data_IF_020751634080
#
_entry.id   IF_020751634080
#
_cell.length_a   1.000
_cell.length_b   1.000
_cell.length_c   1.000
_cell.angle_alpha   90.00
_cell.angle_beta   90.00
_cell.angle_gamma   90.00
#
_symmetry.space_group_name_H-M   'P 1'
#
loop_
_entity.id
_entity.type
_entity.pdbx_description
1 polymer ?
#
# COMPACT_ATOMS: atom_id res chain seq x y z
N UNK A 1 47.80 14.16 -24.30
CA UNK A 1 46.79 14.49 -24.36
C UNK A 1 46.50 13.14 -24.19
N UNK A 2 45.76 12.67 -22.69
CA UNK A 2 44.65 11.72 -23.04
C UNK A 2 44.14 11.66 -21.25
N UNK A 3 43.49 12.80 -20.53
CA UNK A 3 42.79 12.39 -19.09
C UNK A 3 41.60 11.66 -19.46
N UNK A 4 41.74 10.53 -18.86
CA UNK A 4 40.83 9.57 -18.71
C UNK A 4 39.90 10.24 -17.48
N UNK A 5 38.15 10.34 -17.83
CA UNK A 5 37.59 11.08 -17.31
C UNK A 5 36.94 9.62 -16.55
N UNK A 6 36.51 9.60 -15.55
CA UNK A 6 35.94 8.93 -14.36
C UNK A 6 34.69 8.35 -14.88
N UNK A 7 34.36 7.04 -14.14
CA UNK A 7 33.12 6.45 -14.23
C UNK A 7 31.73 7.50 -13.97
N UNK A 8 31.06 7.51 -14.68
CA UNK A 8 29.48 7.44 -15.05
C UNK A 8 28.51 5.97 -15.49
N UNK A 9 28.93 4.67 -14.49
CA UNK A 9 27.39 4.30 -14.34
C UNK A 9 26.50 4.48 -13.68
N UNK A 10 25.45 5.24 -14.43
CA UNK A 10 24.42 5.36 -14.35
C UNK A 10 23.28 4.54 -14.01
N UNK A 11 23.27 3.95 -12.80
CA UNK A 11 22.31 3.15 -12.39
C UNK A 11 21.48 3.69 -12.62
N UNK A 12 20.58 3.70 -13.28
CA UNK A 12 18.88 3.79 -13.19
C UNK A 12 18.72 3.26 -12.20
N UNK A 13 18.21 2.96 -10.91
CA UNK A 13 17.95 2.45 -10.26
C UNK A 13 16.04 2.55 -10.94
N UNK A 14 16.07 1.56 -11.41
CA UNK A 14 14.52 0.93 -11.36
C UNK A 14 14.41 0.95 -9.97
N UNK A 15 13.58 1.43 -9.18
CA UNK A 15 12.52 1.85 -8.46
C UNK A 15 11.37 1.01 -9.00
N UNK A 16 11.94 -0.08 -9.69
CA UNK A 16 10.84 -0.99 -9.14
C UNK A 16 10.86 -1.48 -7.84
N UNK A 17 9.90 -1.01 -7.02
CA UNK A 17 9.71 -1.19 -5.43
C UNK A 17 9.62 -2.75 -5.68
N UNK A 18 10.69 -3.78 -5.52
CA UNK A 18 10.16 -5.14 -4.77
C UNK A 18 9.71 -4.70 -3.60
N UNK A 19 8.32 -4.68 -3.19
CA UNK A 19 7.71 -5.04 -2.64
C UNK A 19 7.43 -6.17 -2.43
N UNK A 20 8.82 -6.52 -1.35
CA UNK A 20 9.91 -8.04 -1.03
C UNK A 20 9.09 -8.15 0.34
N UNK A 21 7.85 -9.08 0.70
CA UNK A 21 7.12 -9.14 1.32
C UNK A 21 7.68 -8.41 2.39
N UNK A 22 7.59 -6.76 2.81
CA UNK A 22 7.46 -5.82 3.84
C UNK A 22 6.15 -6.15 3.68
N UNK A 23 5.68 -7.10 5.00
CA UNK A 23 4.63 -6.80 6.06
C UNK A 23 4.06 -5.85 5.82
N UNK A 24 2.69 -5.63 5.41
CA UNK A 24 2.10 -4.29 5.45
C UNK A 24 1.77 -3.91 6.95
N UNK A 25 2.05 -2.60 6.77
CA UNK A 25 1.96 -2.41 8.25
C UNK A 25 0.09 -1.26 7.85
N UNK A 26 -0.83 -1.61 8.41
CA UNK A 26 -1.95 -1.35 8.07
C UNK A 26 -2.35 -0.05 9.19
N UNK A 27 -1.23 0.60 9.88
CA UNK A 27 -1.03 1.85 10.56
C UNK A 27 -0.49 2.74 9.86
N UNK A 28 0.12 2.62 8.54
CA UNK A 28 1.19 3.41 7.76
C UNK A 28 0.70 3.44 6.03
N UNK A 29 0.66 2.62 5.88
CA UNK A 29 -0.82 2.49 3.94
C UNK A 29 -1.40 3.36 4.25
N UNK A 30 -0.54 3.95 2.77
CA UNK A 30 -1.95 4.64 2.61
C UNK A 30 -2.62 4.76 1.51
N UNK A 31 -3.53 5.28 0.96
CA UNK A 31 -4.72 4.99 0.04
C UNK A 31 -3.83 5.21 -1.49
N UNK A 32 -2.79 6.12 -1.38
CA UNK A 32 -2.19 6.34 -2.08
C UNK A 32 -1.36 4.89 -2.94
N UNK A 33 -0.54 4.43 -2.14
CA UNK A 33 -0.03 3.21 -2.23
C UNK A 33 -0.66 1.89 -2.39
N UNK A 34 -2.15 1.99 -1.90
CA UNK A 34 -2.73 0.74 -1.90
C UNK A 34 -3.62 0.77 -3.54
N UNK A 35 -4.21 2.08 -4.06
CA UNK A 35 -4.49 2.27 -5.63
C UNK A 35 -3.44 2.07 -6.32
N UNK A 36 -2.22 2.11 -6.27
CA UNK A 36 -1.24 2.21 -7.12
C UNK A 36 -0.29 0.58 -6.68
N UNK A 37 -1.04 -0.16 -6.33
CA UNK A 37 -0.22 -1.44 -6.20
C UNK A 37 -1.15 -2.33 -7.37
N UNK A 38 -0.63 -3.47 -7.34
CA UNK A 38 -0.73 -4.95 -7.86
C UNK A 38 -1.82 -5.50 -7.32
N UNK A 39 -2.76 -5.88 -8.30
CA UNK A 39 -3.81 -6.94 -7.52
C UNK A 39 -3.64 -7.70 -5.94
N UNK A 40 -2.30 -8.36 -6.01
CA UNK A 40 -2.09 -8.92 -4.90
C UNK A 40 -1.53 -8.17 -3.94
N UNK A 41 -0.84 -7.22 -4.16
CA UNK A 41 -0.43 -6.02 -3.08
C UNK A 41 -1.71 -5.33 -2.30
N UNK A 42 -3.19 -5.34 -3.03
CA UNK A 42 -4.25 -4.69 -2.81
C UNK A 42 -4.79 -6.05 -1.71
N UNK A 43 -4.66 -7.21 -2.15
CA UNK A 43 -5.16 -8.34 -1.94
C UNK A 43 -4.66 -8.46 -0.17
N UNK A 44 -3.31 -8.22 -0.38
CA UNK A 44 -2.37 -8.33 0.83
C UNK A 44 -2.24 -7.12 1.89
N UNK A 45 -2.94 -5.89 1.40
CA UNK A 45 -3.01 -4.86 2.01
C UNK A 45 -4.66 -4.80 2.74
N UNK A 46 -5.42 -5.55 1.98
CA UNK A 46 -6.87 -5.62 2.29
C UNK A 46 -6.86 -6.90 4.13
N UNK A 47 -6.08 -7.71 3.77
CA UNK A 47 -5.85 -8.70 4.59
C UNK A 47 -5.03 -8.11 6.02
N UNK A 48 -4.11 -7.42 5.97
CA UNK A 48 -3.64 -7.08 6.83
C UNK A 48 -4.24 -5.84 7.55
N UNK A 49 -5.60 -5.11 6.96
CA UNK A 49 -6.45 -4.37 7.45
C UNK A 49 -7.72 -5.09 8.25
N UNK A 50 -7.67 -5.81 7.90
CA UNK A 50 -8.96 -6.80 7.83
C UNK A 50 -8.87 -7.10 9.11
N UNK A 51 -7.14 -8.07 9.69
CA UNK A 51 -6.47 -8.24 10.83
C UNK A 51 -6.65 -7.53 11.91
N UNK A 52 -6.04 -6.15 11.57
CA UNK A 52 -6.47 -5.29 12.32
C UNK A 52 -7.43 -4.50 13.05
N UNK A 53 -8.30 -4.35 12.03
CA UNK A 53 -9.67 -3.91 12.19
C UNK A 53 -10.44 -5.12 12.93
N UNK A 54 -10.23 -6.37 13.07
CA UNK A 54 -11.20 -7.16 14.09
C UNK A 54 -11.89 -6.55 14.96
N UNK A 55 -10.81 -6.09 15.84
CA UNK A 55 -11.72 -5.90 17.04
C UNK A 55 -12.45 -4.54 16.80
N UNK A 56 -12.57 -4.00 16.01
CA UNK A 56 -13.17 -2.53 15.85
C UNK A 56 -15.15 -3.22 16.12
N UNK A 57 -16.05 -2.23 16.19
CA UNK A 57 -17.47 -2.81 16.62
C UNK A 57 -17.80 -2.25 14.93
N UNK A 58 -17.51 -1.40 14.19
CA UNK A 58 -18.24 -1.59 12.47
C UNK A 58 -17.65 -2.43 11.73
N UNK A 59 -16.09 -2.45 12.09
CA UNK A 59 -15.11 -2.92 10.53
C UNK A 59 -15.05 -4.74 10.93
N UNK A 60 -14.99 -5.48 12.46
CA UNK A 60 -14.54 -6.10 12.43
C UNK A 60 -15.83 -6.80 12.66
N UNK A 61 -17.02 -6.29 12.48
CA UNK A 61 -18.11 -7.44 11.82
C UNK A 61 -17.96 -7.63 10.03
N UNK A 62 -17.19 -7.15 9.28
CA UNK A 62 -17.66 -7.29 8.10
C UNK A 62 -16.71 -8.38 7.86
N UNK A 63 -17.17 -8.94 6.28
CA UNK A 63 -16.59 -9.75 6.05
C UNK A 63 -15.15 -8.97 4.68
N UNK A 64 -14.15 -9.92 4.96
CA UNK A 64 -12.55 -9.61 4.23
C UNK A 64 -12.71 -9.09 2.94
N UNK A 65 -14.47 -9.35 1.99
CA UNK A 65 -14.56 -9.20 0.94
C UNK A 65 -14.87 -7.48 0.84
N UNK A 66 -15.62 -7.83 2.26
CA UNK A 66 -16.85 -6.45 2.66
C UNK A 66 -16.00 -5.35 2.86
N UNK A 67 -15.15 -5.51 3.63
CA UNK A 67 -14.02 -4.55 4.10
C UNK A 67 -13.48 -3.76 3.13
N UNK A 68 -12.63 -5.24 2.14
CA UNK A 68 -12.13 -4.50 0.46
C UNK A 68 -12.69 -3.63 -0.43
N UNK A 69 -14.11 -3.90 -0.54
CA UNK A 69 -14.78 -2.64 -1.11
C UNK A 69 -14.89 -1.49 -0.67
N UNK A 70 -15.35 -1.51 1.49
CA UNK A 70 -15.09 -0.42 1.86
C UNK A 70 -13.77 0.49 1.80
N UNK A 71 -12.71 -0.38 1.49
CA UNK A 71 -11.00 0.13 1.12
C UNK A 71 -11.17 1.01 -0.22
N UNK A 72 -11.60 -0.10 -1.05
CA UNK A 72 -12.03 0.76 -2.23
C UNK A 72 -12.44 2.47 -2.37
N UNK A 73 -13.61 2.45 -1.48
CA UNK A 73 -14.70 3.83 -1.72
C UNK A 73 -13.92 4.75 -0.79
N UNK A 74 -13.44 4.57 0.35
CA UNK A 74 -12.81 5.11 1.26
C UNK A 74 -11.70 5.22 0.66
N UNK A 75 -10.74 5.10 -0.21
CA UNK A 75 -9.46 5.21 -0.89
C UNK A 75 -9.91 6.03 -2.33
N UNK A 76 -10.79 5.83 -3.15
CA UNK A 76 -11.19 6.96 -4.03
C UNK A 76 -11.81 8.23 -3.47
N UNK A 77 -12.39 8.39 -2.81
CA UNK A 77 -12.71 9.51 -1.70
C UNK A 77 -11.81 10.23 -1.09
N UNK A 78 -10.27 9.83 -0.49
CA UNK A 78 -9.66 9.95 -0.30
C UNK A 78 -8.18 9.47 0.00
N UNK A 79 -7.19 9.82 -1.02
CA UNK A 79 -6.50 9.33 -2.18
C UNK A 79 -5.26 9.28 -1.57
N UNK A 80 -4.88 10.49 -0.75
CA UNK A 80 -3.78 10.63 -0.17
C UNK A 80 -4.14 10.93 2.05
N UNK A 81 -4.92 10.16 2.03
CA UNK A 81 -5.62 9.65 3.55
C UNK A 81 -4.47 8.34 3.93
N UNK A 82 -4.16 7.68 5.04
CA UNK A 82 -4.27 6.32 5.07
C UNK A 82 -5.55 5.39 5.26
N UNK A 83 -5.08 4.17 4.78
CA UNK A 83 -6.28 3.53 4.46
C UNK A 83 -7.11 3.65 5.72
N UNK A 84 -6.56 3.32 6.73
CA UNK A 84 -7.29 3.62 8.51
C UNK A 84 -7.71 4.61 8.88
N UNK A 85 -7.22 5.77 8.34
CA UNK A 85 -8.12 7.20 8.46
C UNK A 85 -9.06 7.26 8.05
N UNK A 86 -9.08 6.68 6.79
CA UNK A 86 -10.03 6.87 5.87
C UNK A 86 -11.37 5.56 5.96
N UNK A 87 -11.10 4.89 6.74
CA UNK A 87 -12.41 4.12 7.15
C UNK A 87 -13.36 4.27 8.58
N UNK A 88 -12.96 5.61 8.88
CA UNK A 88 -13.32 6.05 10.14
C UNK A 88 -13.99 7.76 9.67
#
# INVERSE_FOLDING_TARGET
MVRTPALSFAFLMLALSTLSAATVDPATVTCKEYNSDSHQGMQDIISAVYDATRGDPKLGTLKESKLGETIDKACAANPDAKVIDALH
#
